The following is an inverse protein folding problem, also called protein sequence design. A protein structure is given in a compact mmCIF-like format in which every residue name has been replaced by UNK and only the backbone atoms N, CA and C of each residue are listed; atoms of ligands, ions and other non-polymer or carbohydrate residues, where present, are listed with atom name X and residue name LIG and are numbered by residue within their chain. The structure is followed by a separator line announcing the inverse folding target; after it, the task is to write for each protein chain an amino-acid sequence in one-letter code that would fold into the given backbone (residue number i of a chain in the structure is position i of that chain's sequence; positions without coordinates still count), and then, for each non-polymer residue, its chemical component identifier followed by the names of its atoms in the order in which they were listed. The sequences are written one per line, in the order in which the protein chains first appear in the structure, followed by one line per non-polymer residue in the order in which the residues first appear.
data_IF_618413704169
#
_entry.id   IF_618413704169
#
_cell.length_a   1.000
_cell.length_b   1.000
_cell.length_c   1.000
_cell.angle_alpha   90.00
_cell.angle_beta   90.00
_cell.angle_gamma   90.00
#
_symmetry.space_group_name_H-M   'P 1'
#
loop_
_entity.id
_entity.type
_entity.pdbx_description
1 polymer ?
#
# COMPACT_ATOMS: atom_id res chain seq x y z
N UNK A 1 7.24 -19.90 -3.01
CA UNK A 1 6.45 -19.60 -3.50
C UNK A 1 6.43 -18.42 -3.89
N UNK A 2 4.66 -18.00 -4.19
CA UNK A 2 4.50 -16.37 -4.61
C UNK A 2 4.42 -16.04 -3.01
N UNK A 3 4.39 -14.95 -1.71
CA UNK A 3 3.55 -14.95 -0.75
C UNK A 3 2.65 -13.97 -0.96
N UNK A 4 2.00 -14.21 0.29
CA UNK A 4 0.36 -13.71 -0.45
C UNK A 4 -0.09 -12.75 -0.39
N UNK A 5 1.22 -11.80 -0.09
CA UNK A 5 1.14 -10.20 -0.76
C UNK A 5 1.04 -10.30 -2.29
N UNK A 6 1.97 -10.91 -2.57
CA UNK A 6 2.39 -10.92 -4.59
C UNK A 6 0.85 -11.45 -4.96
N UNK A 7 0.42 -12.88 -4.52
CA UNK A 7 -1.10 -12.85 -4.94
C UNK A 7 -1.90 -12.12 -4.82
N UNK A 8 -1.79 -11.31 -4.41
CA UNK A 8 -2.96 -10.17 -3.72
C UNK A 8 -2.76 -9.01 -4.66
N UNK A 9 -1.39 -8.79 -4.80
CA UNK A 9 -1.15 -7.62 -6.07
C UNK A 9 -1.26 -8.03 -7.05
N UNK A 10 -1.09 -9.04 -8.06
CA UNK A 10 -1.64 -10.12 -9.17
C UNK A 10 -3.58 -10.03 -9.11
N UNK A 11 -4.07 -10.43 -8.16
CA UNK A 11 -5.21 -10.26 -7.93
C UNK A 11 -5.98 -9.30 -8.70
N UNK A 12 -5.50 -7.94 -7.74
CA UNK A 12 -5.70 -6.49 -7.62
C UNK A 12 -5.72 -6.00 -9.13
N UNK A 13 -4.79 -6.44 -9.91
CA UNK A 13 -4.06 -5.89 -10.70
C UNK A 13 -4.54 -6.63 -12.09
N UNK A 14 -5.56 -7.55 -12.01
CA UNK A 14 -6.31 -8.74 -13.36
C UNK A 14 -7.83 -7.80 -13.01
N UNK A 15 -8.01 -7.81 -14.55
CA UNK A 15 -9.37 -7.34 -14.94
C UNK A 15 -10.27 -8.04 -14.93
N UNK A 16 -11.41 -7.37 -14.26
CA UNK A 16 -13.08 -8.17 -13.74
C UNK A 16 -13.41 -8.11 -14.57
N UNK A 17 -14.23 -8.92 -15.06
CA UNK A 17 -14.95 -8.98 -16.58
C UNK A 17 -16.32 -8.27 -16.74
N UNK A 18 -17.34 -7.87 -15.09
CA UNK A 18 -18.26 -7.25 -14.88
C UNK A 18 -17.95 -5.69 -14.99
N UNK A 19 -16.67 -5.18 -15.25
CA UNK A 19 -16.38 -4.05 -15.18
C UNK A 19 -16.65 -3.27 -14.05
N UNK A 20 -16.92 -3.88 -12.83
CA UNK A 20 -17.12 -3.41 -11.33
C UNK A 20 -15.80 -3.51 -10.53
N UNK A 21 -15.04 -2.33 -9.93
CA UNK A 21 -14.24 -2.46 -9.08
C UNK A 21 -13.78 -3.82 -8.13
N UNK A 22 -12.59 -4.41 -8.26
CA UNK A 22 -12.28 -5.19 -6.76
C UNK A 22 -12.41 -4.10 -5.42
N UNK A 23 -13.46 -4.71 -4.55
CA UNK A 23 -12.81 -4.42 -2.58
C UNK A 23 -12.11 -5.28 -2.66
N UNK A 24 -11.32 -4.27 -1.84
CA UNK A 24 -10.35 -5.48 -0.55
C UNK A 24 -10.14 -4.58 0.42
N UNK A 25 -10.56 -5.06 1.49
CA UNK A 25 -10.13 -4.63 3.05
C UNK A 25 -8.83 -5.18 3.77
N UNK A 26 -7.99 -3.89 4.02
CA UNK A 26 -6.65 -4.71 4.85
C UNK A 26 -6.27 -3.25 6.45
N UNK A 27 -5.90 -4.33 7.23
CA UNK A 27 -6.01 -3.82 8.41
C UNK A 27 -4.31 -3.74 8.51
N UNK A 28 -3.67 -2.33 8.36
CA UNK A 28 -2.09 -1.89 8.63
C UNK A 28 -1.32 -2.31 10.41
N UNK A 29 -1.20 -3.14 10.84
CA UNK A 29 -0.39 -2.64 11.71
C UNK A 29 0.58 -1.73 12.36
N UNK A 30 1.65 -1.45 11.21
CA UNK A 30 2.86 -0.22 11.44
C UNK A 30 2.58 0.35 10.28
N UNK A 31 2.49 1.72 10.73
CA UNK A 31 2.95 2.83 9.59
C UNK A 31 3.89 2.88 8.87
N UNK A 32 5.39 2.44 9.04
CA UNK A 32 6.77 2.53 8.66
C UNK A 32 6.45 1.19 7.42
N UNK A 33 5.75 0.40 7.55
CA UNK A 33 5.64 -1.02 6.50
C UNK A 33 4.69 0.02 5.54
N UNK A 34 3.29 0.08 6.06
CA UNK A 34 2.52 1.00 5.25
C UNK A 34 3.12 1.74 4.06
N UNK A 35 4.34 2.83 4.62
CA UNK A 35 4.55 3.94 3.74
C UNK A 35 6.04 3.22 2.55
N UNK A 36 6.01 2.21 3.12
CA UNK A 36 7.24 1.26 2.20
C UNK A 36 5.97 0.77 1.06
N UNK A 37 4.97 0.05 1.79
CA UNK A 37 4.07 -0.80 0.69
C UNK A 37 3.14 0.20 -0.30
N UNK A 38 2.90 1.89 0.27
CA UNK A 38 2.60 2.84 -0.86
C UNK A 38 3.58 2.82 -1.61
N UNK A 39 4.63 3.03 -1.56
CA UNK A 39 6.06 3.86 -2.28
C UNK A 39 5.90 2.37 -3.86
N UNK A 40 5.61 1.23 -2.87
CA UNK A 40 5.87 -0.28 -4.11
C UNK A 40 4.30 -0.04 -4.90
N UNK A 41 3.56 0.06 -4.20
CA UNK A 41 1.78 0.38 -5.42
C UNK A 41 2.20 1.60 -6.25
N UNK A 42 3.19 2.67 -5.79
CA UNK A 42 2.99 4.05 -6.81
C UNK A 42 3.64 3.52 -7.88
N UNK A 43 5.20 2.87 -8.07
CA UNK A 43 5.92 2.39 -8.80
C UNK A 43 5.24 1.33 -9.29
N UNK A 44 4.59 -0.16 -9.18
CA UNK A 44 3.69 -0.77 -9.69
C UNK A 44 2.59 -0.03 -10.61
N UNK A 45 2.06 0.91 -10.38
CA UNK A 45 0.92 1.68 -10.87
C UNK A 45 1.66 2.28 -12.14
N UNK A 46 2.46 3.09 -12.06
CA UNK A 46 3.33 3.80 -13.47
C UNK A 46 4.08 2.73 -13.73
N UNK A 47 4.54 1.97 -13.28
CA UNK A 47 4.92 0.49 -15.01
C UNK A 47 3.90 -0.18 -15.17
N UNK A 48 2.42 -0.22 -14.62
CA UNK A 48 1.37 -1.16 -15.39
C UNK A 48 1.07 -0.86 -16.96
N UNK A 49 0.76 -1.59 -17.67
CA UNK A 49 0.54 -1.29 -18.90
C UNK A 49 -1.15 -1.88 -19.33
N UNK A 50 -1.30 -2.47 -18.15
CA UNK A 50 -3.38 -3.30 -17.89
C UNK A 50 -3.74 -2.08 -17.33
N UNK A 51 -5.17 -1.92 -17.87
CA UNK A 51 -5.76 -1.22 -16.89
C UNK A 51 -6.41 -2.46 -16.20
N UNK A 52 -6.77 -1.68 -14.71
CA UNK A 52 -7.64 -2.53 -13.90
C UNK A 52 -7.89 -1.46 -12.81
N UNK A 53 -9.29 -1.91 -12.38
CA UNK A 53 -10.10 -1.17 -11.39
C UNK A 53 -10.50 -1.98 -9.73
N UNK A 54 -10.24 -1.21 -8.78
CA UNK A 54 -9.88 -1.50 -7.06
C UNK A 54 -10.20 -0.28 -6.44
N UNK A 55 -10.84 -0.79 -5.60
CA UNK A 55 -10.76 0.10 -4.41
C UNK A 55 -10.28 -0.83 -3.05
N UNK A 56 -9.30 -0.18 -2.26
CA UNK A 56 -8.56 -0.94 -1.05
C UNK A 56 -9.44 -0.27 0.10
N UNK A 57 -9.80 -0.37 0.81
CA UNK A 57 -9.95 -0.17 2.38
C UNK A 57 -8.96 -0.35 4.02
N UNK A 58 -8.02 0.79 3.71
CA UNK A 58 -7.26 0.63 4.82
C UNK A 58 -7.46 0.95 6.50
N UNK A 59 -7.59 -0.02 6.72
CA UNK A 59 -7.64 0.18 8.76
C UNK A 59 -6.68 0.15 9.58
N UNK A 60 -6.26 1.73 10.52
CA UNK A 60 -5.29 1.27 11.33
C UNK A 60 -5.46 0.92 12.84
N UNK A 61 -4.82 0.44 13.54
CA UNK A 61 -5.23 0.04 14.95
C UNK A 61 -5.08 1.29 15.49
N UNK A 62 -5.99 1.71 16.67
CA UNK A 62 -6.07 2.73 17.10
C UNK A 62 -5.07 3.49 18.08
N UNK A 63 -4.04 3.03 18.39
CA UNK A 63 -2.65 2.89 18.50
C UNK A 63 -1.48 3.60 17.40
N UNK A 64 -1.84 3.66 16.09
CA UNK A 64 -0.81 3.96 15.37
C UNK A 64 -0.22 5.26 14.70
N UNK A 65 0.51 5.33 14.19
CA UNK A 65 1.06 6.65 13.84
C UNK A 65 0.29 6.86 12.41
N UNK A 66 -0.51 7.22 12.14
CA UNK A 66 -1.55 7.75 10.78
C UNK A 66 -0.77 8.96 10.35
N UNK A 67 -0.11 9.36 10.49
CA UNK A 67 0.58 10.87 9.77
C UNK A 67 1.80 10.45 9.37
N UNK A 68 2.13 9.47 9.10
CA UNK A 68 3.54 8.70 8.34
C UNK A 68 3.08 9.16 6.74
N UNK A 69 2.05 8.78 6.41
CA UNK A 69 1.14 8.72 4.91
C UNK A 69 0.38 9.56 4.06
N UNK A 70 0.50 10.72 3.54
CA UNK A 70 -0.09 11.92 3.30
C UNK A 70 -0.98 11.08 1.75
N UNK A 71 -2.13 11.64 2.00
CA UNK A 71 -3.03 11.67 0.78
C UNK A 71 -2.57 11.68 -0.64
N UNK A 72 -2.49 11.56 -1.73
CA UNK A 72 -2.37 11.45 -3.06
C UNK A 72 -3.04 11.16 -4.20
N UNK A 73 -2.58 11.91 -5.59
CA UNK A 73 -3.26 11.61 -7.05
C UNK A 73 -2.05 11.40 -7.68
N UNK A 74 -2.26 9.93 -8.70
CA UNK A 74 -1.60 10.07 -9.64
C UNK A 74 -2.42 9.68 -10.54
N UNK A 75 -1.61 9.78 -11.84
CA UNK A 75 -2.32 9.50 -13.36
C UNK A 75 -0.92 8.47 -13.73
N UNK A 76 -1.89 7.52 -14.64
CA UNK A 76 -1.14 6.67 -15.66
C UNK A 76 -1.31 7.14 -16.90
N UNK A 77 -1.29 7.87 -18.13
CA UNK A 77 -1.61 8.04 -19.48
C UNK A 77 -1.92 7.33 -20.14
N UNK A 78 -0.91 6.44 -20.54
CA UNK A 78 -0.75 5.14 -21.09
C UNK A 78 -2.33 4.18 -20.73
N UNK A 79 -2.52 3.67 -19.67
CA UNK A 79 -3.44 3.64 -19.12
C UNK A 79 -4.76 4.11 -19.16
N UNK A 80 -4.90 5.27 -19.27
CA UNK A 80 -5.99 6.48 -19.25
C UNK A 80 -6.70 6.07 -17.54
N UNK A 81 -6.02 6.18 -16.66
CA UNK A 81 -6.11 5.53 -15.17
C UNK A 81 -5.44 6.41 -13.92
N UNK A 82 -6.14 6.61 -13.11
CA UNK A 82 -5.10 7.08 -11.75
C UNK A 82 -5.81 6.27 -10.67
N UNK A 83 -4.79 6.60 -10.15
CA UNK A 83 -4.26 5.79 -8.33
C UNK A 83 -4.43 7.29 -7.29
N UNK A 84 -5.86 7.25 -6.26
CA UNK A 84 -5.42 7.97 -5.51
C UNK A 84 -5.35 7.30 -4.06
N UNK A 85 -5.40 8.06 -2.89
CA UNK A 85 -4.99 7.77 -1.58
C UNK A 85 -5.72 8.86 -0.85
N UNK A 86 -6.72 8.55 -0.94
CA UNK A 86 -7.50 9.61 0.77
C UNK A 86 -7.62 9.50 1.86
N UNK A 87 -7.46 9.92 3.01
CA UNK A 87 -7.85 9.91 4.39
C UNK A 87 -9.40 9.97 4.49
N UNK A 88 -10.30 9.36 5.27
CA UNK A 88 -11.49 9.59 5.60
C UNK A 88 -12.20 9.46 7.02
N UNK A 89 -11.87 11.18 7.03
CA UNK A 89 -12.08 11.66 9.04
C UNK A 89 -12.91 10.82 9.52
N UNK A 90 -14.58 10.57 9.00
CA UNK A 90 -16.11 10.17 9.43
C UNK A 90 -15.39 8.50 9.65
N UNK A 91 -14.46 8.12 9.17
CA UNK A 91 -14.59 6.41 9.41
C UNK A 91 -13.49 6.37 9.79
N UNK A 92 -12.20 7.18 10.17
CA UNK A 92 -10.88 7.31 10.41
C UNK A 92 -9.97 6.13 9.46
N UNK A 93 -10.31 5.92 8.41
CA UNK A 93 -9.72 5.19 7.39
C UNK A 93 -9.11 5.90 6.10
N UNK A 94 -8.49 5.39 5.75
CA UNK A 94 -7.85 5.49 3.82
C UNK A 94 -8.64 4.68 2.84
N UNK A 95 -8.22 5.23 1.76
CA UNK A 95 -9.04 4.53 0.44
C UNK A 95 -8.22 5.10 -0.36
N UNK A 96 -7.23 3.61 -0.82
CA UNK A 96 -6.75 3.44 -2.23
C UNK A 96 -7.45 3.24 -3.21
N UNK A 97 -8.14 4.01 -4.30
CA UNK A 97 -8.70 3.70 -5.47
C UNK A 97 -8.04 4.11 -6.88
N UNK A 98 -8.22 2.78 -7.34
CA UNK A 98 -7.43 2.65 -8.39
C UNK A 98 -9.00 2.89 -9.93
N UNK A 99 -8.75 3.73 -10.64
CA UNK A 99 -9.78 3.97 -11.98
C UNK A 99 -9.48 4.97 -13.14
N UNK A 100 -10.53 4.65 -13.93
CA UNK A 100 -10.26 4.99 -15.18
C UNK A 100 -10.21 6.81 -14.96
N UNK A 101 -9.79 7.69 -15.30
CA UNK A 101 -10.10 8.82 -15.38
C UNK A 101 -11.17 9.32 -15.85
N UNK A 102 -11.65 8.85 -17.03
CA UNK A 102 -12.56 9.17 -17.54
C UNK A 102 -13.44 8.02 -17.14
N UNK A 103 -14.35 8.50 -16.03
CA UNK A 103 -15.11 7.67 -15.56
C UNK A 103 -16.53 8.14 -14.98
N UNK A 104 -18.21 6.95 -15.14
CA UNK A 104 -18.68 8.15 -14.68
C UNK A 104 -18.53 7.69 -12.82
N UNK A 105 -18.79 9.33 -12.62
CA UNK A 105 -18.50 9.99 -11.47
C UNK A 105 -20.02 9.47 -10.19
N UNK A 106 -20.85 8.96 -10.61
CA UNK A 106 -22.33 8.68 -10.18
C UNK A 106 -21.94 7.42 -9.69
N UNK A 107 -21.47 6.41 -10.38
CA UNK A 107 -21.53 4.72 -10.74
C UNK A 107 -20.41 4.62 -9.35
N UNK A 108 -19.41 5.84 -9.39
CA UNK A 108 -18.23 5.30 -8.65
C UNK A 108 -18.35 6.14 -7.51
N UNK A 109 -19.34 6.76 -7.29
CA UNK A 109 -19.87 7.23 -5.81
C UNK A 109 -20.62 6.20 -5.21
N UNK A 110 -21.47 5.75 -5.83
CA UNK A 110 -22.43 4.36 -5.44
C UNK A 110 -20.99 3.24 -4.99
N UNK A 111 -20.48 2.86 -5.46
CA UNK A 111 -19.13 2.11 -5.31
C UNK A 111 -18.03 2.31 -4.36
N UNK A 112 -17.97 3.47 -4.00
CA UNK A 112 -17.20 3.92 -2.59
C UNK A 112 -17.70 3.81 -1.94
N UNK A 113 -19.44 4.55 -1.98
CA UNK A 113 -20.29 4.54 -0.76
C UNK A 113 -20.73 3.13 -0.61
N UNK A 114 -21.00 2.19 -1.32
CA UNK A 114 -20.93 0.62 -1.15
C UNK A 114 -19.30 0.04 -0.50
N UNK A 115 -18.19 0.31 -0.66
CA UNK A 115 -17.66 -0.03 -0.47
C UNK A 115 -16.60 0.56 0.89
N UNK A 116 -17.51 1.60 1.47
CA UNK A 116 -16.88 2.15 2.86
C UNK A 116 -18.33 1.66 3.26
N UNK A 117 -19.60 1.78 3.22
CA UNK A 117 -20.77 1.05 3.52
C UNK A 117 -20.62 -0.42 4.21
N UNK A 118 -19.72 -1.07 3.47
CA UNK A 118 -19.54 -2.44 3.52
C UNK A 118 -18.96 -2.79 4.61
N UNK A 119 -18.75 -1.34 5.50
CA UNK A 119 -18.38 -1.55 7.14
C UNK A 119 -19.39 -1.64 8.32
N UNK A 120 -20.52 -1.87 7.80
CA UNK A 120 -21.09 -1.29 8.70
C UNK A 120 -22.37 -3.14 8.66
N UNK A 121 -22.35 -3.99 7.11
CA UNK A 121 -23.49 -5.08 7.29
C UNK A 121 -21.81 -6.35 6.42
N UNK A 122 -22.06 -7.17 7.87
CA UNK A 122 -21.43 -8.18 7.59
C UNK A 122 -21.30 -9.18 6.43
N UNK A 123 -21.45 -8.86 5.32
CA UNK A 123 -21.78 -9.68 4.62
C UNK A 123 -21.32 -9.74 3.17
N UNK A 124 -20.49 -9.89 2.53
CA UNK A 124 -20.27 -10.40 0.86
C UNK A 124 -18.59 -10.32 0.61
N UNK A 125 -17.97 -11.22 0.35
CA UNK A 125 -16.31 -11.51 -0.27
C UNK A 125 -15.25 -10.97 0.90
N UNK A 126 -15.23 -11.11 2.56
CA UNK A 126 -14.20 -10.14 3.05
C UNK A 126 -13.08 -10.71 3.24
N UNK A 127 -12.07 -10.48 2.24
CA UNK A 127 -10.58 -10.87 2.44
C UNK A 127 -10.03 -10.04 3.50
N UNK A 128 -9.73 -10.38 4.73
CA UNK A 128 -9.30 -10.13 5.84
C UNK A 128 -7.95 -10.32 5.32
N UNK A 129 -6.79 -9.29 4.53
CA UNK A 129 -5.17 -9.62 4.61
C UNK A 129 -4.75 -8.65 5.90
N UNK A 130 -4.27 -9.59 6.69
CA UNK A 130 -3.13 -9.22 7.82
C UNK A 130 -1.57 -8.96 7.05
N UNK A 131 -1.28 -7.82 7.04
CA UNK A 131 0.17 -7.50 6.40
C UNK A 131 0.79 -7.73 7.15
N UNK A 132 1.43 -9.11 7.55
CA UNK A 132 2.70 -9.25 9.07
C UNK A 132 3.91 -9.58 8.07
N UNK A 133 4.99 -8.81 8.60
CA UNK A 133 5.97 -9.25 7.82
C UNK A 133 6.96 -10.03 8.38
N UNK A 134 6.58 -11.06 8.82
CA UNK A 134 7.46 -11.80 9.35
C UNK A 134 8.65 -12.63 8.42
N UNK A 135 7.99 -12.11 7.00
CA UNK A 135 9.12 -12.85 6.20
C UNK A 135 9.45 -11.82 5.13
N UNK A 136 10.16 -10.68 5.06
CA UNK A 136 11.08 -9.96 4.45
C UNK A 136 12.53 -9.04 5.50
N UNK A 137 12.75 -10.46 5.71
CA UNK A 137 14.35 -10.66 6.00
C UNK A 137 15.26 -10.19 4.66
N UNK A 138 15.65 -8.99 4.31
CA UNK A 138 16.58 -8.85 3.32
C UNK A 138 18.08 -8.72 4.53
N UNK A 139 18.78 -10.05 4.50
CA UNK A 139 19.61 -10.17 5.77
C UNK A 139 20.65 -10.10 4.92
N UNK A 140 21.26 -8.31 4.72
CA UNK A 140 22.86 -8.59 4.76
C UNK A 140 23.41 -7.03 5.67
N UNK A 141 23.62 -7.67 6.81
CA UNK A 141 24.48 -6.90 8.26
C UNK A 141 25.72 -7.17 7.29
N UNK A 142 26.32 -6.62 5.86
CA UNK A 142 27.37 -6.46 5.43
C UNK A 142 28.33 -5.64 7.01
N UNK A 143 29.04 -6.43 7.38
CA UNK A 143 30.13 -5.86 8.35
C UNK A 143 31.33 -5.27 7.58
N UNK A 144 31.86 -4.47 7.49
CA UNK A 144 32.96 -4.37 6.56
C UNK A 144 33.99 -3.70 7.76
N UNK A 145 34.77 -4.87 7.63
CA UNK A 145 35.87 -5.05 8.04
C UNK A 145 36.94 -4.28 9.49
N UNK A 146 36.93 -5.29 10.46
CA UNK A 146 37.72 -4.67 11.06
C UNK A 146 39.02 -4.96 10.27
N UNK A 147 39.69 -3.16 10.64
CA UNK A 147 41.00 -2.97 10.18
C UNK A 147 41.11 -1.65 11.32
N UNK A 148 41.51 -1.84 12.62
CA UNK A 148 42.14 -0.50 13.44
C UNK A 148 43.73 -1.28 13.61
N UNK A 149 44.76 -1.23 12.85
CA UNK A 149 46.15 -1.10 13.07
C UNK A 149 46.51 -0.37 13.61
N UNK A 150 48.04 -0.44 14.41
CA UNK A 150 48.49 0.23 15.59
C UNK A 150 48.97 1.43 14.95
N UNK A 151 48.67 2.07 16.43
CA UNK A 151 49.36 3.67 16.77
C UNK A 151 49.24 4.66 16.31
N UNK A 152 49.57 5.56 16.71
CA UNK A 152 50.92 6.16 17.59
C UNK A 152 50.11 7.68 17.97
N UNK A 153 50.44 7.71 19.57
CA UNK A 153 51.04 8.83 20.24
C UNK A 153 50.98 8.52 21.74
N UNK A 154 52.07 8.23 22.33
CA UNK A 154 52.73 8.52 23.67
C UNK A 154 53.81 9.29 23.39
N UNK A 155 53.29 10.83 23.98
CA UNK A 155 53.83 11.87 24.29
C UNK A 155 54.56 11.76 25.61
N UNK A 156 55.88 11.48 25.92
CA UNK A 156 56.92 11.46 26.62
C UNK A 156 57.95 12.82 26.84
N UNK A 157 58.33 13.64 28.13
CA UNK A 157 58.67 14.69 27.48
C UNK A 157 60.18 14.89 27.73
N UNK A 158 60.73 15.87 27.16
CA UNK A 158 61.81 16.63 27.62
C UNK A 158 61.28 18.10 27.77
#
# INVERSE_FOLDING_TARGET
MASDGQAVVKWLFTLRPDGVPKVLKCSSEWGHVFKKKITEFKAAFKASSSPANFIVVISFPSHSDHSVVSAFGLTNELTQERLTLTWMNDIGRFLLIRCPILRDTNKWAKWEKEAIGWQFQDQWNKIIIQINDDEIVDEHYGNPGSNDDHRECECEKK
#
